data_IF_440139650636
#
_entry.id   IF_440139650636
#
_cell.length_a   1.000
_cell.length_b   1.000
_cell.length_c   1.000
_cell.angle_alpha   90.00
_cell.angle_beta   90.00
_cell.angle_gamma   90.00
#
_symmetry.space_group_name_H-M   'P 1'
#
loop_
_entity.id
_entity.type
_entity.pdbx_description
1 polymer ?
#
# COMPACT_ATOMS: atom_id res chain seq x y z
N UNK A 1 -38.32 20.40 15.53
CA UNK A 1 -37.13 19.34 15.95
C UNK A 1 -37.44 17.97 15.75
N UNK A 2 -36.52 17.64 14.92
CA UNK A 2 -35.91 16.59 14.17
C UNK A 2 -34.53 16.37 14.03
N UNK A 3 -34.04 15.66 14.87
CA UNK A 3 -32.15 15.15 15.54
C UNK A 3 -32.20 14.50 13.88
N UNK A 4 -31.17 15.34 13.04
CA UNK A 4 -30.67 14.27 12.12
C UNK A 4 -29.25 13.79 12.63
N UNK A 5 -29.25 12.42 12.78
CA UNK A 5 -28.53 11.70 13.11
C UNK A 5 -27.28 12.18 12.14
N UNK A 6 -25.96 12.34 12.44
CA UNK A 6 -24.61 12.21 11.31
C UNK A 6 -24.72 10.60 10.56
N UNK A 7 -24.82 10.89 9.48
CA UNK A 7 -24.49 9.41 8.83
C UNK A 7 -23.18 9.39 9.35
N UNK A 8 -22.56 8.01 9.64
CA UNK A 8 -20.97 7.13 10.00
C UNK A 8 -20.57 7.28 8.66
N UNK A 9 -19.73 7.50 8.70
CA UNK A 9 -18.36 7.21 7.25
C UNK A 9 -18.22 6.20 7.01
N UNK A 10 -18.64 5.70 5.67
CA UNK A 10 -18.25 4.41 5.16
C UNK A 10 -16.53 3.84 5.83
N UNK A 11 -16.96 3.04 6.30
CA UNK A 11 -15.52 2.43 6.66
C UNK A 11 -14.52 1.79 5.89
N UNK A 12 -13.40 2.65 5.34
CA UNK A 12 -12.03 1.66 4.54
C UNK A 12 -12.60 0.55 4.74
N UNK A 13 -12.05 0.03 3.88
CA UNK A 13 -12.11 -1.68 3.56
C UNK A 13 -11.23 -2.54 5.00
N UNK A 14 -11.78 -3.03 5.54
CA UNK A 14 -11.17 -3.72 6.77
C UNK A 14 -10.03 -4.67 6.30
N UNK A 15 -8.50 -3.70 6.47
CA UNK A 15 -7.34 -4.61 6.19
C UNK A 15 -7.30 -5.70 6.38
N UNK A 16 -8.05 -5.95 7.86
CA UNK A 16 -8.02 -7.22 8.35
C UNK A 16 -9.22 -7.72 8.78
N UNK A 17 -10.01 -8.41 7.52
CA UNK A 17 -11.39 -8.52 7.96
C UNK A 17 -11.89 -10.33 8.58
N UNK A 18 -10.93 -10.48 9.12
CA UNK A 18 -10.71 -11.56 10.28
C UNK A 18 -10.20 -11.09 11.67
N UNK A 19 -9.68 -10.12 11.45
CA UNK A 19 -8.32 -9.44 12.75
C UNK A 19 -7.00 -10.28 12.70
N UNK A 20 -7.00 -10.58 14.16
CA UNK A 20 -6.26 -11.71 14.00
C UNK A 20 -6.05 -13.14 13.94
N UNK A 21 -7.14 -13.62 13.39
CA UNK A 21 -7.75 -14.77 13.19
C UNK A 21 -7.23 -14.99 11.68
N UNK A 22 -6.93 -14.68 10.72
CA UNK A 22 -6.57 -14.94 9.42
C UNK A 22 -5.25 -14.01 9.17
N UNK A 23 -4.17 -14.57 8.60
CA UNK A 23 -2.81 -13.92 8.00
C UNK A 23 -2.35 -14.48 6.86
N UNK A 24 -2.15 -13.48 6.13
CA UNK A 24 -1.18 -14.26 5.05
C UNK A 24 -0.02 -14.76 5.08
N UNK A 25 0.89 -15.99 5.20
CA UNK A 25 1.30 -16.74 5.47
C UNK A 25 3.07 -16.20 5.86
N UNK A 26 3.11 -15.49 4.69
CA UNK A 26 4.25 -14.62 5.02
C UNK A 26 4.58 -13.56 6.35
N UNK A 27 3.50 -12.89 6.77
CA UNK A 27 3.62 -12.11 7.49
C UNK A 27 3.46 -12.51 9.49
N UNK A 28 3.59 -13.81 9.22
CA UNK A 28 3.20 -14.71 10.38
C UNK A 28 4.40 -14.86 11.05
N UNK A 29 5.67 -14.44 10.44
CA UNK A 29 7.23 -14.50 10.99
C UNK A 29 7.21 -13.84 12.70
N UNK A 30 6.45 -12.68 12.85
CA UNK A 30 7.00 -11.93 13.73
C UNK A 30 5.83 -11.70 14.90
N UNK A 31 4.78 -11.82 14.11
CA UNK A 31 3.93 -11.36 15.53
C UNK A 31 2.54 -12.86 15.92
N UNK A 32 2.38 -13.80 14.86
CA UNK A 32 1.39 -14.20 14.73
C UNK A 32 0.65 -14.64 16.27
N UNK A 33 -0.17 -14.78 16.78
CA UNK A 33 -1.15 -15.70 17.91
C UNK A 33 -1.70 -16.84 17.13
N UNK A 34 -1.00 -16.69 15.94
CA UNK A 34 -1.53 -18.26 15.12
C UNK A 34 -0.05 -19.40 15.94
N UNK A 35 0.36 -18.87 16.36
CA UNK A 35 2.12 -20.05 17.07
C UNK A 35 1.61 -20.53 18.42
N UNK A 36 0.47 -20.01 18.95
CA UNK A 36 0.29 -21.29 20.10
C UNK A 36 -1.22 -21.70 20.27
N UNK A 37 -1.53 -21.44 18.98
CA UNK A 37 -3.18 -22.12 18.63
C UNK A 37 -3.13 -22.82 17.28
N UNK A 38 -3.73 -24.29 16.95
CA UNK A 38 -4.07 -25.06 16.17
C UNK A 38 -4.50 -23.89 14.88
N UNK A 39 -3.65 -24.08 13.44
CA UNK A 39 -3.80 -23.22 12.81
C UNK A 39 -3.92 -24.41 11.47
N UNK A 40 -4.49 -23.57 10.49
CA UNK A 40 -4.99 -24.43 8.82
C UNK A 40 -4.38 -23.29 7.97
N UNK A 41 -3.65 -23.88 7.26
CA UNK A 41 -3.20 -23.18 5.77
C UNK A 41 -4.42 -23.49 5.16
N UNK A 42 -4.74 -22.10 4.36
CA UNK A 42 -5.91 -22.36 2.85
C UNK A 42 -5.28 -21.59 1.83
N UNK A 43 -6.06 -22.19 0.56
CA UNK A 43 -5.70 -21.69 -0.50
C UNK A 43 -6.58 -20.50 -0.88
N UNK A 44 -6.15 -19.30 -1.06
CA UNK A 44 -7.24 -18.63 -0.87
C UNK A 44 -8.18 -17.93 -1.81
N UNK A 45 -8.02 -18.94 -2.93
CA UNK A 45 -8.69 -18.99 -4.10
C UNK A 45 -9.94 -20.13 -4.10
N UNK A 46 -9.73 -21.39 -3.59
CA UNK A 46 -11.58 -22.10 -2.85
C UNK A 46 -11.30 -22.22 -1.84
N UNK A 47 -10.35 -21.73 -0.87
CA UNK A 47 -10.97 -21.82 0.70
C UNK A 47 -10.07 -23.12 1.56
N UNK A 48 -9.39 -24.44 0.42
CA UNK A 48 -9.44 -25.15 0.53
C UNK A 48 -8.38 -25.44 1.36
N UNK A 49 -8.10 -26.52 2.62
CA UNK A 49 -6.84 -26.75 3.88
C UNK A 49 -5.97 -27.25 2.60
N UNK A 50 -4.78 -26.90 2.29
CA UNK A 50 -3.78 -27.42 1.78
C UNK A 50 -2.75 -28.17 2.82
N UNK A 51 -2.46 -27.43 4.41
CA UNK A 51 -1.95 -27.67 5.30
C UNK A 51 -2.50 -27.74 6.65
N UNK A 52 -2.33 -28.43 8.17
CA UNK A 52 -2.54 -28.63 9.01
C UNK A 52 -1.49 -28.38 10.12
N UNK A 53 -1.51 -27.50 11.26
CA UNK A 53 -0.61 -27.61 12.12
C UNK A 53 -1.44 -27.43 13.54
N UNK A 54 -1.46 -28.72 14.26
CA UNK A 54 -2.35 -28.82 14.98
C UNK A 54 -1.71 -28.16 16.63
N UNK A 55 -0.44 -27.35 16.53
CA UNK A 55 0.37 -27.23 17.95
C UNK A 55 0.19 -25.64 17.84
N UNK A 56 -0.30 -25.46 16.27
CA UNK A 56 0.04 -23.82 16.27
C UNK A 56 1.51 -23.68 15.06
N UNK A 57 1.44 -22.61 14.59
CA UNK A 57 2.39 -22.54 13.25
C UNK A 57 3.69 -22.09 13.77
N UNK A 58 4.83 -23.02 13.31
CA UNK A 58 6.53 -22.72 13.62
C UNK A 58 6.78 -21.09 13.72
N UNK A 59 7.97 -21.06 14.31
CA UNK A 59 8.08 -19.42 14.65
C UNK A 59 8.58 -18.67 13.06
N UNK A 60 8.98 -19.86 11.85
CA UNK A 60 9.37 -19.01 10.51
C UNK A 60 9.35 -20.28 9.88
N UNK A 61 8.28 -20.19 9.05
CA UNK A 61 8.11 -20.91 7.66
C UNK A 61 9.22 -21.13 6.29
N UNK A 62 10.69 -21.15 6.03
CA UNK A 62 11.38 -20.96 5.57
C UNK A 62 10.76 -21.15 3.92
N UNK A 63 10.05 -22.07 3.97
CA UNK A 63 9.76 -22.48 2.13
C UNK A 63 8.49 -23.33 2.47
N UNK A 64 7.32 -22.85 1.26
CA UNK A 64 5.98 -23.39 1.50
C UNK A 64 5.99 -23.23 0.24
N UNK A 65 6.17 -24.54 -0.58
CA UNK A 65 5.45 -24.93 -1.95
C UNK A 65 4.40 -25.67 -2.10
N UNK A 66 3.24 -25.56 -1.77
CA UNK A 66 2.09 -26.80 -1.57
C UNK A 66 1.14 -26.57 -2.67
N UNK A 67 0.78 -27.37 -3.82
CA UNK A 67 -0.20 -27.55 -4.76
C UNK A 67 -1.39 -27.66 -3.93
N UNK A 68 -2.51 -26.71 -4.27
CA UNK A 68 -3.84 -27.30 -3.91
C UNK A 68 -4.53 -28.14 -4.53
N UNK A 69 -5.32 -28.62 -3.89
CA UNK A 69 -5.67 -30.20 -4.96
C UNK A 69 -6.87 -29.66 -5.99
N UNK A 70 -7.52 -28.91 -5.31
CA UNK A 70 -8.59 -28.43 -5.92
C UNK A 70 -8.44 -26.97 -7.56
N UNK A 71 -7.88 -26.48 -6.81
CA UNK A 71 -7.50 -25.37 -7.93
C UNK A 71 -6.22 -25.92 -8.80
N UNK A 72 -5.40 -26.68 -8.31
CA UNK A 72 -3.68 -27.23 -9.07
C UNK A 72 -3.06 -26.02 -8.98
N UNK A 73 -3.27 -25.25 -7.96
CA UNK A 73 -2.41 -23.81 -8.39
C UNK A 73 -1.56 -24.39 -6.79
N UNK A 74 -0.19 -23.69 -7.18
CA UNK A 74 1.14 -23.83 -6.21
C UNK A 74 1.35 -22.62 -5.58
N UNK A 75 1.53 -22.76 -4.11
CA UNK A 75 1.09 -22.23 -3.80
C UNK A 75 2.36 -21.95 -3.03
N UNK A 76 2.33 -20.23 -2.36
CA UNK A 76 3.69 -19.74 -1.55
C UNK A 76 3.22 -19.11 -0.28
N UNK A 77 4.41 -18.81 0.46
CA UNK A 77 3.94 -18.10 1.68
C UNK A 77 2.81 -16.63 1.46
N UNK A 78 3.48 -15.92 0.13
CA UNK A 78 3.18 -14.68 -0.08
C UNK A 78 1.50 -14.47 -0.75
N UNK A 79 1.08 -15.79 -0.97
CA UNK A 79 0.07 -16.22 -1.09
C UNK A 79 -0.84 -17.35 -0.75
N UNK A 80 -0.57 -17.66 0.74
CA UNK A 80 -1.38 -18.77 1.40
C UNK A 80 -1.85 -18.11 2.92
N UNK A 81 -2.93 -18.44 2.97
CA UNK A 81 -3.37 -17.75 4.44
C UNK A 81 -3.58 -18.76 5.18
N UNK A 82 -2.98 -17.79 6.07
CA UNK A 82 -2.42 -18.93 8.02
C UNK A 82 -4.05 -18.32 8.60
N UNK A 83 -5.18 -19.42 9.01
CA UNK A 83 -6.34 -19.45 9.83
C UNK A 83 -6.11 -19.93 10.88
N UNK A 84 -6.65 -19.22 11.82
CA UNK A 84 -7.11 -19.98 13.63
C UNK A 84 -8.09 -21.19 13.33
N UNK A 85 -7.59 -22.41 13.31
CA UNK A 85 -8.61 -24.11 12.67
C UNK A 85 -10.22 -23.83 13.47
N UNK A 86 -10.54 -22.75 14.28
CA UNK A 86 -11.41 -22.70 15.04
C UNK A 86 -12.31 -21.70 13.98
N UNK A 87 -11.83 -21.16 13.10
CA UNK A 87 -12.69 -20.13 12.50
C UNK A 87 -11.98 -20.51 11.22
N UNK A 88 -12.09 -21.51 10.92
CA UNK A 88 -11.98 -22.34 9.00
C UNK A 88 -13.59 -22.23 8.35
N UNK A 89 -14.43 -22.43 9.04
CA UNK A 89 -15.68 -22.92 8.69
C UNK A 89 -16.62 -21.13 8.19
N UNK A 90 -15.73 -19.54 9.44
CA UNK A 90 -16.33 -18.30 9.02
C UNK A 90 -15.38 -17.90 7.92
N UNK A 91 -14.24 -18.33 7.26
CA UNK A 91 -13.56 -17.58 6.20
C UNK A 91 -14.26 -17.99 4.47
N UNK A 92 -14.31 -16.98 3.85
CA UNK A 92 -15.00 -16.90 2.76
C UNK A 92 -13.97 -16.73 1.29
N UNK A 93 -13.79 -17.46 0.29
CA UNK A 93 -12.30 -17.26 -0.70
C UNK A 93 -12.16 -16.28 -0.94
N UNK A 94 -13.42 -15.35 -1.75
CA UNK A 94 -13.28 -14.06 -2.06
C UNK A 94 -12.89 -12.82 -1.01
N UNK A 95 -12.89 -12.97 0.04
CA UNK A 95 -12.32 -12.57 1.31
C UNK A 95 -11.00 -12.83 1.21
N UNK A 96 -10.37 -14.04 1.32
CA UNK A 96 -8.93 -14.67 1.02
C UNK A 96 -8.51 -14.20 0.17
N UNK A 97 -9.13 -13.92 -0.94
CA UNK A 97 -8.68 -13.46 -2.57
C UNK A 97 -8.36 -12.32 -2.04
N UNK A 98 -9.09 -11.14 -1.88
CA UNK A 98 -8.98 -9.66 -1.47
C UNK A 98 -7.78 -9.46 -0.04
N UNK A 99 -7.61 -10.27 0.54
CA UNK A 99 -6.62 -10.18 1.81
C UNK A 99 -5.32 -10.32 1.14
N UNK A 100 -5.37 -11.62 0.63
CA UNK A 100 -3.92 -11.41 -0.20
C UNK A 100 -3.86 -10.61 -1.56
N UNK A 101 -4.65 -10.49 -2.34
CA UNK A 101 -4.64 -9.25 -2.91
C UNK A 101 -4.16 -7.66 -2.46
N UNK A 102 -4.27 -7.46 -1.61
CA UNK A 102 -4.14 -6.38 -0.90
C UNK A 102 -2.62 -6.00 -0.34
N UNK A 103 -2.23 -7.24 0.57
CA UNK A 103 -0.98 -8.00 0.77
C UNK A 103 -0.31 -7.66 -0.14
N UNK A 104 -0.28 -7.94 -1.49
CA UNK A 104 0.35 -8.30 -2.39
C UNK A 104 0.93 -6.61 -3.17
N UNK A 105 -0.47 -6.05 -3.18
CA UNK A 105 -0.15 -4.28 -3.29
C UNK A 105 0.64 -3.73 -2.14
N UNK A 106 0.37 -3.99 -0.99
CA UNK A 106 1.10 -3.21 0.13
C UNK A 106 2.72 -3.66 0.13
N UNK A 107 2.84 -5.06 -0.24
CA UNK A 107 4.56 -5.45 -0.45
C UNK A 107 5.18 -4.64 -1.40
N UNK A 108 4.54 -4.74 -2.74
CA UNK A 108 4.76 -3.74 -3.52
C UNK A 108 4.98 -2.32 -3.44
N UNK A 109 4.15 -1.37 -3.03
CA UNK A 109 4.25 -0.33 -2.64
C UNK A 109 5.48 -0.25 -1.28
N UNK A 110 5.72 -0.97 -0.50
CA UNK A 110 6.79 -0.50 0.29
C UNK A 110 8.19 -0.74 -0.13
N UNK A 111 8.35 -1.23 -1.13
CA UNK A 111 9.44 -1.61 -2.28
C UNK A 111 10.03 -2.84 -1.82
N UNK A 112 10.04 -3.52 -2.85
CA UNK A 112 11.13 -4.54 -2.92
C UNK A 112 12.03 -4.71 -2.93
N UNK A 113 13.61 -4.25 -2.24
CA UNK A 113 14.95 -4.49 -2.78
C UNK A 113 15.43 -5.55 -2.62
N UNK A 114 17.14 -5.75 -3.47
CA UNK A 114 17.52 -6.79 -3.13
C UNK A 114 18.55 -6.46 -1.57
N UNK A 115 19.28 -7.31 -1.71
CA UNK A 115 20.43 -7.30 -0.79
C UNK A 115 21.17 -6.10 -0.89
N UNK A 116 21.11 -5.42 -2.23
CA UNK A 116 21.92 -4.00 -2.26
C UNK A 116 21.14 -2.88 -2.18
N UNK A 117 19.52 -2.99 -1.37
CA UNK A 117 18.83 -1.78 -1.51
C UNK A 117 18.35 -1.84 -3.06
N UNK A 118 18.46 -2.03 -3.88
CA UNK A 118 17.80 -2.22 -5.23
C UNK A 118 16.25 -2.20 -5.68
N UNK A 119 15.82 -1.82 -5.87
CA UNK A 119 14.39 -1.62 -6.04
C UNK A 119 13.80 -2.69 -7.49
N UNK A 120 13.10 -3.87 -6.78
CA UNK A 120 12.41 -5.04 -8.10
C UNK A 120 11.49 -5.28 -8.19
N UNK A 121 10.57 -4.21 -8.37
CA UNK A 121 9.65 -4.31 -8.87
C UNK A 121 8.79 -4.61 -9.76
N UNK A 122 9.62 -4.18 -10.97
CA UNK A 122 9.14 -5.00 -12.02
C UNK A 122 9.03 -6.69 -12.20
N UNK A 123 10.02 -7.16 -11.45
CA UNK A 123 10.09 -8.57 -11.05
C UNK A 123 8.76 -9.23 -10.41
N UNK A 124 8.37 -8.38 -9.20
CA UNK A 124 7.91 -8.82 -8.22
C UNK A 124 6.54 -8.22 -8.94
N UNK A 125 6.46 -7.48 -9.55
CA UNK A 125 4.97 -7.05 -10.59
C UNK A 125 4.81 -8.28 -11.61
N UNK A 126 6.12 -8.87 -12.13
CA UNK A 126 5.55 -10.08 -13.32
C UNK A 126 5.39 -11.22 -12.17
N UNK A 127 5.95 -11.77 -11.51
CA UNK A 127 5.34 -12.56 -10.57
C UNK A 127 4.68 -12.78 -10.22
N UNK A 128 3.40 -11.50 -9.54
CA UNK A 128 2.63 -11.39 -8.97
C UNK A 128 1.43 -11.82 -10.01
N UNK A 129 0.93 -10.96 -11.06
CA UNK A 129 0.74 -11.04 -12.20
C UNK A 129 0.90 -12.20 -12.37
N UNK A 130 1.78 -13.00 -12.74
CA UNK A 130 1.13 -14.24 -13.15
C UNK A 130 0.95 -15.23 -12.51
N UNK A 131 1.09 -15.21 -11.07
CA UNK A 131 0.17 -15.74 -10.06
C UNK A 131 -0.97 -15.56 -10.00
N UNK A 132 -1.12 -14.46 -10.38
CA UNK A 132 -2.59 -14.00 -10.37
C UNK A 132 -3.76 -14.81 -11.61
N UNK A 133 -3.11 -14.93 -12.68
CA UNK A 133 -3.73 -15.53 -13.93
C UNK A 133 -3.90 -16.96 -13.71
N UNK A 134 -2.76 -17.74 -12.98
CA UNK A 134 -2.77 -19.14 -12.39
C UNK A 134 -4.29 -18.98 -11.93
N UNK A 135 -4.43 -18.36 -10.50
CA UNK A 135 -5.51 -18.58 -10.06
C UNK A 135 -6.77 -17.83 -10.57
N UNK A 136 -7.17 -17.74 -11.91
CA UNK A 136 -7.58 -17.18 -12.69
C UNK A 136 -7.85 -15.69 -11.98
N UNK A 137 -7.20 -14.75 -11.62
CA UNK A 137 -7.68 -13.37 -10.95
C UNK A 137 -7.53 -12.35 -11.69
N UNK A 138 -8.27 -11.53 -11.85
CA UNK A 138 -7.85 -9.81 -12.81
C UNK A 138 -7.17 -9.16 -12.00
N UNK A 139 -6.27 -9.20 -11.03
CA UNK A 139 -5.48 -8.54 -10.65
C UNK A 139 -4.22 -7.60 -11.25
N UNK A 140 -4.14 -6.34 -10.88
CA UNK A 140 -3.63 -5.08 -11.47
C UNK A 140 -2.93 -4.64 -10.20
N UNK A 141 -1.61 -4.03 -10.32
CA UNK A 141 -1.19 -3.60 -9.45
C UNK A 141 -1.54 -2.27 -9.55
N UNK A 142 -2.27 -1.26 -9.02
CA UNK A 142 -2.14 0.44 -8.76
C UNK A 142 -1.41 1.34 -8.02
N UNK A 143 -1.00 2.24 -8.62
CA UNK A 143 -0.29 3.24 -7.60
C UNK A 143 -1.31 3.61 -6.76
N UNK A 144 -0.19 3.75 -5.63
CA UNK A 144 -1.41 3.86 -4.25
C UNK A 144 -1.65 5.83 -3.95
N UNK A 145 -1.18 6.18 -4.86
CA UNK A 145 -1.41 7.70 -4.78
C UNK A 145 -2.63 7.95 -6.06
N UNK A 146 -2.05 7.58 -6.95
CA UNK A 146 -3.34 8.68 -8.19
C UNK A 146 -4.64 6.80 -8.56
N UNK A 147 -4.54 6.13 -8.33
CA UNK A 147 -5.08 4.70 -8.38
C UNK A 147 -4.91 4.41 -9.89
N UNK A 148 -4.22 4.82 -10.50
CA UNK A 148 -4.24 4.32 -11.68
C UNK A 148 -3.72 2.92 -12.38
N UNK A 149 -3.91 2.03 -12.93
CA UNK A 149 -3.64 0.49 -13.15
C UNK A 149 -2.11 1.37 -13.85
N UNK A 150 -1.55 -0.24 -13.65
CA UNK A 150 0.20 -0.54 -14.13
C UNK A 150 -0.11 -0.38 -15.77
N UNK A 151 -1.25 -1.01 -16.85
CA UNK A 151 -1.34 -0.83 -17.69
C UNK A 151 -1.64 -0.11 -18.53
N UNK A 152 -2.60 1.04 -17.70
CA UNK A 152 -2.97 2.67 -18.49
C UNK A 152 -1.75 3.18 -18.55
N UNK A 153 -0.55 3.43 -17.53
CA UNK A 153 0.39 4.07 -17.53
C UNK A 153 1.20 3.75 -18.54
N UNK A 154 1.36 2.57 -18.73
CA UNK A 154 2.35 1.74 -19.76
C UNK A 154 1.59 2.37 -20.99
N UNK A 155 0.49 2.22 -21.30
CA UNK A 155 -0.17 2.78 -22.69
C UNK A 155 0.05 4.35 -22.87
N UNK A 156 -0.17 5.37 -21.97
CA UNK A 156 0.00 6.82 -21.74
C UNK A 156 1.46 7.02 -22.08
N UNK A 157 2.38 6.51 -21.58
CA UNK A 157 4.13 7.00 -21.53
C UNK A 157 4.26 6.42 -22.66
N UNK A 158 4.77 6.53 -23.83
CA UNK A 158 5.26 6.43 -25.02
C UNK A 158 6.86 5.82 -25.11
N UNK A 159 7.91 6.41 -24.11
CA UNK A 159 9.18 6.95 -24.29
C UNK A 159 9.71 6.38 -22.33
N UNK A 160 10.13 5.28 -22.70
CA UNK A 160 11.04 4.67 -21.97
C UNK A 160 11.54 5.21 -20.86
N UNK A 161 10.98 4.93 -19.89
CA UNK A 161 11.46 4.43 -18.37
C UNK A 161 10.41 4.40 -17.31
N UNK A 162 10.10 2.62 -17.20
CA UNK A 162 9.54 2.55 -16.00
C UNK A 162 8.14 2.90 -14.82
N UNK A 163 7.18 2.16 -14.94
CA UNK A 163 5.75 2.58 -14.94
C UNK A 163 6.13 2.59 -13.42
N UNK A 164 6.74 2.59 -12.77
CA UNK A 164 6.60 2.74 -10.73
C UNK A 164 8.36 3.20 -10.74
N UNK A 165 8.32 3.95 -9.89
CA UNK A 165 9.56 4.18 -9.23
C UNK A 165 9.34 4.63 -7.45
N UNK A 166 10.17 4.04 -6.89
CA UNK A 166 10.39 4.17 -5.43
C UNK A 166 10.88 5.09 -5.06
N UNK A 167 10.52 6.33 -4.29
CA UNK A 167 11.01 7.37 -3.75
C UNK A 167 10.67 6.65 -1.96
N UNK A 168 12.25 7.31 -1.82
CA UNK A 168 12.94 6.97 -0.52
C UNK A 168 12.70 8.39 0.30
N UNK A 169 11.77 8.27 1.61
CA UNK A 169 11.90 8.87 2.39
C UNK A 169 13.25 9.43 3.46
N UNK A 170 13.89 8.22 3.57
CA UNK A 170 14.96 7.76 3.84
C UNK A 170 15.81 6.81 3.49
N UNK A 171 17.12 7.06 3.32
CA UNK A 171 18.40 5.45 2.86
C UNK A 171 18.84 4.83 4.29
N UNK A 172 18.74 5.30 5.35
CA UNK A 172 19.42 4.39 6.60
C UNK A 172 18.39 4.85 7.83
N UNK A 173 17.91 3.45 7.92
CA UNK A 173 17.72 2.55 7.44
C UNK A 173 16.51 3.06 6.00
N UNK A 174 16.69 2.35 5.09
CA UNK A 174 16.08 2.54 3.76
C UNK A 174 13.98 2.41 3.80
N UNK A 175 13.75 3.62 4.00
CA UNK A 175 11.92 3.46 4.37
C UNK A 175 11.56 4.54 2.85
N UNK A 176 10.57 4.24 2.15
CA UNK A 176 9.65 4.75 1.00
C UNK A 176 8.75 4.46 0.54
N UNK A 177 8.35 4.33 -0.87
CA UNK A 177 6.76 3.90 -1.21
C UNK A 177 7.31 3.62 -2.51
N UNK A 178 6.19 2.97 -3.46
CA UNK A 178 6.55 2.37 -4.80
C UNK A 178 5.62 3.49 -5.50
N UNK A 179 5.70 4.31 -6.18
CA UNK A 179 4.58 5.63 -6.88
C UNK A 179 5.03 4.73 -8.57
N UNK A 180 3.89 5.60 -9.43
CA UNK A 180 4.41 5.99 -10.56
C UNK A 180 4.93 6.99 -10.54
N UNK A 181 5.75 7.10 -12.08
CA UNK A 181 6.86 8.07 -11.92
C UNK A 181 6.42 9.04 -12.47
N UNK A 182 4.99 9.49 -12.87
CA UNK A 182 4.73 11.07 -12.76
C UNK A 182 4.24 11.61 -11.22
N UNK A 183 3.35 10.43 -10.61
CA UNK A 183 3.04 10.74 -8.89
C UNK A 183 4.27 11.01 -8.25
N UNK A 184 5.62 10.28 -8.65
CA UNK A 184 6.65 10.99 -7.73
C UNK A 184 7.36 11.88 -8.24
N UNK A 185 7.08 12.30 -9.66
CA UNK A 185 7.73 13.52 -10.19
C UNK A 185 6.87 14.74 -9.41
N UNK A 186 5.55 14.79 -9.58
CA UNK A 186 4.40 15.58 -8.89
C UNK A 186 5.17 15.98 -7.86
N UNK A 187 4.92 15.22 -6.63
CA UNK A 187 5.60 15.18 -4.97
C UNK A 187 6.73 15.96 -5.66
N UNK A 188 7.72 15.77 -6.22
CA UNK A 188 8.99 16.40 -5.79
C UNK A 188 8.96 17.65 -6.45
N UNK A 189 7.71 18.33 -7.44
CA UNK A 189 7.29 19.60 -7.83
C UNK A 189 8.03 19.32 -9.28
N UNK A 190 8.22 18.48 -9.58
CA UNK A 190 8.86 18.08 -11.60
C UNK A 190 10.59 18.40 -10.79
N UNK A 191 10.77 18.45 -9.94
CA UNK A 191 12.47 19.30 -9.83
C UNK A 191 13.15 18.59 -9.15
N UNK A 192 15.09 18.61 -9.15
CA UNK A 192 15.37 17.84 -8.37
C UNK A 192 15.88 17.73 -6.98
N UNK A 193 15.98 16.55 -6.29
CA UNK A 193 15.77 16.55 -4.95
C UNK A 193 16.76 18.41 -4.05
N UNK A 194 17.67 17.98 -4.22
CA UNK A 194 18.83 19.22 -3.79
C UNK A 194 18.10 21.16 -4.13
N UNK A 195 16.93 21.05 -5.32
CA UNK A 195 16.06 22.21 -5.57
C UNK A 195 15.21 21.84 -4.87
N UNK A 196 14.34 21.14 -4.44
CA UNK A 196 13.62 20.72 -3.61
C UNK A 196 14.08 21.12 -2.07
N UNK A 197 15.21 20.87 -1.55
CA UNK A 197 15.36 20.83 -0.02
C UNK A 197 15.86 22.37 -0.13
N UNK A 198 16.60 22.97 -1.38
CA UNK A 198 16.48 24.58 -0.95
C UNK A 198 15.25 25.62 -0.97
N UNK A 199 14.15 25.13 -1.98
CA UNK A 199 12.71 25.43 -1.78
C UNK A 199 12.39 25.36 -0.06
N UNK A 200 12.27 24.29 0.37
CA UNK A 200 12.05 23.80 1.41
C UNK A 200 12.66 24.93 2.83
N UNK A 201 13.69 24.95 2.90
CA UNK A 201 14.08 25.96 3.73
C UNK A 201 14.03 27.75 3.37
N UNK A 202 13.31 27.71 2.00
CA UNK A 202 13.45 29.04 1.95
C UNK A 202 11.86 29.71 1.73
N UNK A 203 10.93 28.27 2.13
CA UNK A 203 9.32 28.36 2.78
C UNK A 203 9.42 28.36 4.28
N UNK A 204 10.42 27.96 4.64
CA UNK A 204 10.75 27.56 6.40
C UNK A 204 10.52 26.53 6.77
N UNK A 205 10.09 25.15 5.92
CA UNK A 205 10.31 24.03 6.08
C UNK A 205 11.57 23.25 6.33
N UNK A 206 11.55 21.98 7.17
CA UNK A 206 12.81 21.41 7.53
C UNK A 206 13.54 21.14 6.64
N UNK A 207 13.03 20.44 5.73
CA UNK A 207 13.30 19.64 4.31
C UNK A 207 12.28 19.15 3.46
N UNK A 208 13.04 18.82 2.19
CA UNK A 208 12.00 18.73 0.57
C UNK A 208 11.26 17.44 1.63
N UNK A 209 11.21 16.55 2.24
CA UNK A 209 10.27 15.77 2.39
C UNK A 209 9.14 16.01 3.25
N UNK A 210 8.94 17.29 3.83
CA UNK A 210 8.31 18.43 4.86
C UNK A 210 7.13 18.40 3.31
N UNK A 211 7.75 19.21 2.16
CA UNK A 211 6.99 19.61 1.32
C UNK A 211 6.48 18.96 0.12
N UNK A 212 7.19 17.64 -0.05
CA UNK A 212 6.76 16.67 -0.83
C UNK A 212 5.34 15.87 -0.12
N UNK A 213 5.47 15.65 1.36
CA UNK A 213 4.66 14.84 2.35
C UNK A 213 2.92 16.05 2.11
N UNK A 214 3.17 17.17 2.04
CA UNK A 214 2.29 17.91 1.80
C UNK A 214 1.74 17.74 0.44
N UNK A 215 2.32 17.91 -0.17
CA UNK A 215 2.02 17.40 -1.98
C UNK A 215 1.53 16.39 -2.30
N UNK A 216 2.01 15.50 -1.17
CA UNK A 216 1.62 13.93 -1.05
C UNK A 216 -0.12 13.57 -1.12
N UNK A 217 -0.13 14.95 0.34
CA UNK A 217 -1.47 14.87 0.82
C UNK A 217 -2.75 15.41 -0.07
N UNK A 218 -2.16 16.31 -0.75
CA UNK A 218 -3.07 17.24 -1.38
C UNK A 218 -3.58 16.34 -2.95
N UNK A 219 -2.53 15.90 -3.22
CA UNK A 219 -2.63 14.70 -4.53
C UNK A 219 -3.73 13.85 -3.98
N UNK A 220 -3.70 12.93 -2.93
CA UNK A 220 -4.56 12.00 -2.37
C UNK A 220 -6.05 12.63 -2.43
N UNK A 221 -5.97 13.75 -2.02
CA UNK A 221 -7.25 14.51 -2.01
C UNK A 221 -8.05 14.71 -2.90
N UNK A 222 -7.41 15.35 -4.22
CA UNK A 222 -7.68 15.22 -5.53
C UNK A 222 -7.93 13.82 -5.73
N UNK A 223 -7.20 12.71 -6.30
CA UNK A 223 -7.28 11.42 -6.28
C UNK A 223 -8.33 10.85 -5.76
N UNK A 224 -8.79 11.21 -4.70
CA UNK A 224 -10.02 10.32 -3.77
C UNK A 224 -11.48 11.19 -3.64
N UNK A 225 -11.59 12.24 -4.61
CA UNK A 225 -12.29 13.28 -4.13
C UNK A 225 -12.47 13.65 -3.24
N UNK A 226 -12.01 14.31 -2.30
CA UNK A 226 -12.12 13.80 -0.69
C UNK A 226 -11.03 15.39 -0.17
N UNK A 227 -12.06 16.44 0.53
CA UNK A 227 -10.65 17.81 1.18
C UNK A 227 -9.36 16.91 2.10
N UNK A 228 -8.40 17.72 2.14
CA UNK A 228 -7.37 17.41 3.23
C UNK A 228 -8.03 17.35 4.76
N UNK A 229 -7.93 16.83 5.38
CA UNK A 229 -8.15 16.45 6.66
C UNK A 229 -6.79 16.34 8.03
N UNK A 230 -6.73 17.14 9.05
CA UNK A 230 -5.90 16.52 9.70
C UNK A 230 -5.74 15.78 10.44
N UNK A 231 -7.17 14.17 10.41
CA UNK A 231 -7.56 12.99 10.79
C UNK A 231 -6.50 12.13 9.87
N UNK A 232 -7.17 12.81 8.82
CA UNK A 232 -5.95 11.57 7.69
C UNK A 232 -4.60 11.59 7.97
N UNK A 233 -3.94 12.27 8.43
CA UNK A 233 -2.39 12.14 9.29
C UNK A 233 -1.61 10.61 9.39
N UNK A 234 -2.22 10.08 10.20
CA UNK A 234 -2.21 8.62 10.38
C UNK A 234 -2.28 7.80 9.55
N UNK A 235 -3.24 7.99 8.44
CA UNK A 235 -3.89 7.23 7.53
C UNK A 235 -2.53 7.39 5.77
N UNK A 236 -1.81 8.46 6.20
CA UNK A 236 -1.29 9.34 5.56
C UNK A 236 0.21 8.47 5.73
N UNK A 237 0.95 8.29 6.75
CA UNK A 237 1.80 7.78 7.63
C UNK A 237 1.44 6.27 7.25
N UNK A 238 1.08 5.55 7.47
CA UNK A 238 0.76 4.25 7.33
C UNK A 238 0.57 3.69 5.93
N UNK A 239 -0.23 3.96 4.75
CA UNK A 239 -0.40 4.01 3.77
C UNK A 239 1.29 4.34 3.09
N UNK A 240 1.89 5.30 3.40
CA UNK A 240 2.77 5.66 2.28
C UNK A 240 4.29 5.57 2.85
N UNK A 241 3.89 5.02 4.12
CA UNK A 241 5.08 4.56 4.95
C UNK A 241 6.21 5.47 5.36
N UNK A 242 5.07 7.13 5.62
CA UNK A 242 6.55 7.83 6.12
C UNK A 242 7.37 7.81 7.28
N UNK A 243 8.09 8.68 7.06
CA UNK A 243 9.20 8.55 8.60
C UNK A 243 8.61 9.48 9.54
N UNK A 244 7.45 10.19 9.26
CA UNK A 244 7.37 11.25 10.34
C UNK A 244 5.78 10.86 11.04
N UNK A 245 5.79 11.31 12.19
CA UNK A 245 4.67 10.49 13.27
C UNK A 245 3.54 11.18 12.33
N UNK A 246 2.33 10.56 12.57
CA UNK A 246 0.85 11.27 12.15
C UNK A 246 0.90 12.70 12.94
N UNK A 247 1.58 13.11 14.51
CA UNK A 247 1.55 14.74 14.84
C UNK A 247 1.93 15.45 14.09
N UNK A 248 3.28 15.04 13.62
CA UNK A 248 4.31 15.97 12.81
C UNK A 248 3.59 15.90 11.53
N UNK A 249 3.07 15.41 10.89
CA UNK A 249 1.96 15.14 9.79
C UNK A 249 1.20 16.41 9.66
N UNK A 250 0.22 16.54 10.81
CA UNK A 250 -0.77 16.98 11.35
C UNK A 250 -0.64 18.41 11.17
N UNK A 251 0.78 18.07 11.92
CA UNK A 251 1.51 20.24 12.31
C UNK A 251 1.32 20.47 10.87
N UNK A 252 2.05 20.07 9.96
CA UNK A 252 2.19 20.03 8.32
C UNK A 252 1.44 20.72 8.14
N UNK A 253 0.25 19.67 7.68
CA UNK A 253 -1.07 19.95 7.37
C UNK A 253 -1.63 21.15 7.67
N UNK A 254 -1.26 21.49 9.04
CA UNK A 254 -3.08 22.83 9.66
C UNK A 254 -1.96 23.67 9.02
N UNK A 255 -0.38 23.88 9.28
CA UNK A 255 0.20 24.95 9.07
C UNK A 255 -0.15 25.00 7.21
N UNK A 256 -0.10 24.84 6.79
CA UNK A 256 -0.29 25.04 5.29
C UNK A 256 -1.87 25.33 4.94
N UNK A 257 -2.69 24.79 5.53
CA UNK A 257 -4.47 24.86 5.56
C UNK A 257 -4.86 25.92 5.85
N UNK A 258 -3.90 26.72 7.08
CA UNK A 258 -4.56 28.12 8.19
C UNK A 258 -3.66 29.24 6.84
N UNK A 259 -3.04 28.92 5.99
CA UNK A 259 -2.49 29.84 5.57
C UNK A 259 -2.35 30.28 3.91
N UNK A 260 -3.27 30.70 3.41
CA UNK A 260 -3.81 30.69 2.05
C UNK A 260 -2.78 30.76 0.91
N UNK A 261 -1.85 32.05 1.39
CA UNK A 261 -0.49 32.39 0.78
C UNK A 261 0.25 31.48 0.47
N UNK A 262 0.57 30.56 2.11
CA UNK A 262 1.14 29.15 1.43
C UNK A 262 0.66 28.09 1.36
N UNK A 263 -0.56 27.92 1.00
CA UNK A 263 -1.22 26.89 0.37
C UNK A 263 -1.11 26.92 -1.16
N UNK A 264 -1.27 28.19 -1.76
CA UNK A 264 -1.22 28.61 -2.91
C UNK A 264 0.13 28.17 -3.72
N UNK A 265 1.27 28.24 -2.97
CA UNK A 265 2.41 28.04 -3.17
C UNK A 265 2.59 26.32 -3.39
N UNK A 266 1.75 25.49 -2.90
CA UNK A 266 1.52 23.95 -2.97
C UNK A 266 0.56 23.81 -4.45
N UNK A 267 -0.43 24.45 -4.53
CA UNK A 267 -0.91 23.55 -5.60
C UNK A 267 -0.81 24.54 -7.23
N UNK A 268 -0.38 23.67 -8.08
CA UNK A 268 -0.44 24.14 -9.16
C UNK A 268 -1.63 22.83 -10.39
N UNK A 269 -1.06 22.99 -11.45
CA UNK A 269 -1.56 22.17 -12.29
C UNK A 269 -1.31 21.22 -12.55
N UNK A 270 -0.16 20.80 -12.25
CA UNK A 270 0.52 19.09 -11.80
C UNK A 270 0.12 18.60 -11.07
N UNK A 271 -0.75 19.04 -9.99
CA UNK A 271 -1.29 18.30 -8.96
C UNK A 271 -2.70 17.65 -9.73
N UNK A 272 -3.23 17.76 -10.59
CA UNK A 272 -4.05 17.42 -11.59
C UNK A 272 -4.02 16.58 -12.90
N UNK A 273 -2.89 16.51 -13.42
CA UNK A 273 -2.14 15.75 -14.18
C UNK A 273 -2.19 14.25 -13.96
N UNK A 274 -2.97 13.54 -15.06
CA UNK A 274 -3.23 12.09 -15.11
C UNK A 274 -4.64 11.96 -13.89
N UNK A 275 -4.97 13.06 -13.22
CA UNK A 275 -6.59 12.85 -12.83
C UNK A 275 -7.59 13.52 -13.41
N UNK A 276 -8.23 13.05 -14.39
CA UNK A 276 -9.32 13.39 -14.96
C UNK A 276 -10.27 13.24 -13.66
N UNK A 277 -10.99 14.56 -13.33
CA UNK A 277 -11.95 14.82 -13.01
C UNK A 277 -13.26 14.62 -13.97
N UNK A 278 -13.63 13.61 -13.39
CA UNK A 278 -15.24 13.25 -14.13
C UNK A 278 -16.21 14.52 -13.99
#
# INVERSE_FOLDING_TARGET
MACLQPEQPESTPDTDPYGDRAHVLAVTDNTSILRSTPAVILCPNCGDIVETYEQGLPRIIPQFDTCCTTCQVELRRWCAVAVDAAYRELVEPPVLTAMTQAYWNEWLWAGITNYKGQPRNDEYTDRLSTKASEFGWGWELTCPLCRRGISQLKQEIRDVRDSLDYHHWSTDPDQGITLCRECHDIIGFDSYDNQVEERAHEWGFRSRNDLQIVRLALREAIATDRPVQLEMAADLVNRYNLIQSPGEVKELLKMVLRDSDLYDRFVDDSLYHGLTTC
#
